data_IF_993899163280
#
_entry.id   IF_993899163280
#
_cell.length_a   1.000
_cell.length_b   1.000
_cell.length_c   1.000
_cell.angle_alpha   90.00
_cell.angle_beta   90.00
_cell.angle_gamma   90.00
#
_symmetry.space_group_name_H-M   'P 1'
#
loop_
_entity.id
_entity.type
_entity.pdbx_description
1 polymer ?
#
# COMPACT_ATOMS: atom_id res chain seq x y z
N UNK A 1 -3.54 -34.55 8.85
CA UNK A 1 -3.90 -33.05 8.25
C UNK A 1 -4.14 -32.73 7.04
N UNK A 2 -5.67 -32.22 6.70
CA UNK A 2 -6.22 -32.04 5.39
C UNK A 2 -5.66 -30.92 4.51
N UNK A 3 -4.33 -31.09 3.67
CA UNK A 3 -4.20 -29.60 3.04
C UNK A 3 -5.04 -29.01 2.34
N UNK A 4 -5.78 -28.19 2.92
CA UNK A 4 -6.92 -27.05 2.26
C UNK A 4 -6.18 -26.25 1.96
N UNK A 5 -5.58 -26.95 0.32
CA UNK A 5 -5.67 -26.00 -0.89
C UNK A 5 -6.07 -24.75 -1.24
N UNK A 6 -7.59 -24.29 -0.93
CA UNK A 6 -8.29 -23.52 -1.41
C UNK A 6 -7.78 -22.68 -0.08
N UNK A 7 -7.53 -22.57 1.34
CA UNK A 7 -7.04 -21.88 2.35
C UNK A 7 -5.52 -21.22 1.66
N UNK A 8 -4.68 -21.81 0.97
CA UNK A 8 -3.21 -21.46 0.68
C UNK A 8 -3.43 -20.45 -0.22
N UNK A 9 -4.27 -21.06 -1.12
CA UNK A 9 -4.55 -19.85 -2.50
C UNK A 9 -4.57 -18.44 -1.96
N UNK A 10 -5.72 -18.08 -0.68
CA UNK A 10 -6.21 -16.73 -0.85
C UNK A 10 -5.04 -15.94 0.69
N UNK A 11 -3.98 -17.19 0.77
CA UNK A 11 -3.15 -16.39 2.00
C UNK A 11 -1.95 -16.06 1.11
N UNK A 12 -1.74 -16.41 -0.40
CA UNK A 12 -0.63 -16.21 -1.58
C UNK A 12 -1.24 -15.12 -1.95
N UNK A 13 -2.76 -14.67 -2.55
CA UNK A 13 -3.27 -13.26 -3.06
C UNK A 13 -2.95 -12.26 -2.05
N UNK A 14 -3.16 -12.91 -0.42
CA UNK A 14 -3.66 -11.55 0.59
C UNK A 14 -2.14 -10.85 0.40
N UNK A 15 -0.74 -12.13 0.50
CA UNK A 15 0.53 -11.36 0.11
C UNK A 15 0.92 -10.29 -0.76
N UNK A 16 0.49 -11.18 -2.04
CA UNK A 16 0.80 -10.37 -3.42
C UNK A 16 0.09 -8.89 -3.14
N UNK A 17 -1.15 -9.05 -2.73
CA UNK A 17 -2.15 -7.84 -2.35
C UNK A 17 -0.96 -6.92 -1.41
N UNK A 18 -0.68 -7.21 -0.14
CA UNK A 18 0.38 -6.52 0.90
C UNK A 18 1.35 -5.93 0.09
N UNK A 19 2.31 -6.90 -0.78
CA UNK A 19 3.76 -6.01 -1.40
C UNK A 19 3.32 -4.96 -2.25
N UNK A 20 2.69 -5.21 -3.42
CA UNK A 20 2.34 -4.35 -3.99
C UNK A 20 1.71 -2.71 -3.15
N UNK A 21 0.90 -3.28 -2.39
CA UNK A 21 -0.06 -1.98 -0.97
C UNK A 21 1.51 -1.32 -0.42
N UNK A 22 2.54 -2.22 -0.27
CA UNK A 22 3.73 -0.76 0.18
C UNK A 22 4.29 -0.53 -1.35
N UNK A 23 4.52 -0.69 -2.16
CA UNK A 23 4.99 -0.44 -3.89
C UNK A 23 4.15 1.17 -3.90
N UNK A 24 2.54 0.92 -3.74
CA UNK A 24 1.83 1.95 -3.70
C UNK A 24 1.54 3.06 -2.43
N UNK A 25 2.31 2.80 -1.07
CA UNK A 25 2.37 3.71 -0.24
C UNK A 25 3.63 4.09 -1.06
N UNK A 26 5.03 4.21 -1.14
CA UNK A 26 6.12 5.21 -1.70
C UNK A 26 5.60 5.85 -2.46
N UNK A 27 4.70 5.82 -3.70
CA UNK A 27 3.97 6.31 -4.69
C UNK A 27 3.32 7.39 -4.12
N UNK A 28 2.30 7.25 -3.48
CA UNK A 28 1.78 7.96 -2.85
C UNK A 28 1.81 8.98 -2.22
N UNK A 29 3.38 8.57 -1.37
CA UNK A 29 4.07 8.99 -0.87
C UNK A 29 4.43 10.52 -1.22
N UNK A 30 5.96 9.59 -2.57
CA UNK A 30 6.41 10.54 -3.37
C UNK A 30 5.21 11.39 -4.00
N UNK A 31 4.46 11.59 -4.55
CA UNK A 31 3.28 12.54 -4.61
C UNK A 31 2.64 13.47 -3.67
N UNK A 32 2.29 12.44 -2.50
CA UNK A 32 2.56 13.83 -1.66
C UNK A 32 2.99 14.64 -1.47
N UNK A 33 4.92 14.20 -1.17
CA UNK A 33 6.02 15.38 -1.43
C UNK A 33 6.13 16.37 -2.47
N UNK A 34 6.08 15.55 -3.68
CA UNK A 34 5.90 16.78 -5.18
C UNK A 34 4.91 17.78 -5.19
N UNK A 35 3.31 17.86 -4.40
CA UNK A 35 2.49 18.63 -3.65
C UNK A 35 2.63 19.61 -2.53
N UNK A 36 3.31 18.84 -1.47
CA UNK A 36 3.79 19.83 -0.15
C UNK A 36 4.92 19.97 0.66
N UNK A 37 5.06 21.00 1.20
CA UNK A 37 6.66 21.06 2.05
C UNK A 37 6.94 19.64 2.71
N UNK A 38 8.51 19.87 2.14
CA UNK A 38 9.11 19.17 3.00
C UNK A 38 9.04 18.44 4.78
N UNK A 39 8.72 19.29 5.44
CA UNK A 39 8.22 18.98 6.52
C UNK A 39 7.15 18.15 6.77
N UNK A 40 6.12 18.48 5.85
CA UNK A 40 4.20 17.73 5.73
C UNK A 40 4.67 16.26 5.09
N UNK A 41 5.84 16.26 3.90
CA UNK A 41 5.95 15.65 3.17
C UNK A 41 6.54 14.17 4.62
N UNK A 42 7.52 14.84 5.24
CA UNK A 42 8.03 13.63 6.50
C UNK A 42 6.93 13.10 7.28
N UNK A 43 6.58 14.15 8.04
CA UNK A 43 5.54 13.46 9.43
C UNK A 43 3.95 13.11 8.61
N UNK A 44 3.97 13.99 7.74
CA UNK A 44 2.17 13.66 7.08
C UNK A 44 2.36 12.19 5.84
N UNK A 45 2.93 12.64 4.89
CA UNK A 45 3.53 11.87 3.57
C UNK A 45 3.42 10.41 3.79
N UNK A 46 4.00 9.86 5.24
CA UNK A 46 4.09 8.72 5.56
C UNK A 46 2.79 7.59 5.19
N UNK A 47 2.03 8.60 6.40
CA UNK A 47 1.12 8.46 6.84
C UNK A 47 -0.17 7.70 5.73
N UNK A 48 -0.15 9.21 5.08
CA UNK A 48 -1.18 9.50 4.03
C UNK A 48 -0.89 8.10 3.13
N UNK A 49 0.27 7.91 2.85
CA UNK A 49 0.83 7.13 1.86
C UNK A 49 0.51 5.75 2.14
N UNK A 50 0.86 5.22 3.56
CA UNK A 50 0.40 3.88 3.96
C UNK A 50 -1.09 3.70 3.62
N UNK A 51 -1.76 4.73 3.79
CA UNK A 51 -3.22 4.38 4.17
C UNK A 51 -3.77 4.40 2.38
N UNK A 52 -3.18 5.48 1.97
CA UNK A 52 -3.51 5.26 0.21
C UNK A 52 -2.97 4.07 -0.44
N UNK A 53 -2.15 3.71 0.65
CA UNK A 53 -0.98 2.51 -0.26
C UNK A 53 -1.96 1.10 -0.31
N UNK A 54 -2.83 1.17 0.94
CA UNK A 54 -3.46 0.25 1.64
C UNK A 54 -4.82 -0.20 0.69
N UNK A 55 -5.34 0.90 0.41
CA UNK A 55 -6.33 1.48 -0.59
C UNK A 55 -6.46 1.59 -1.89
N UNK A 56 -5.12 1.25 -2.54
CA UNK A 56 -4.46 1.78 -3.56
C UNK A 56 -5.54 1.72 -4.98
N UNK A 57 -6.61 0.77 -4.93
CA UNK A 57 -7.48 -0.20 -6.21
C UNK A 57 -8.32 1.49 -6.11
N UNK A 58 -8.30 2.17 -5.02
CA UNK A 58 -9.39 3.22 -5.24
C UNK A 58 -8.89 4.48 -5.64
N UNK A 59 -7.67 4.50 -5.49
CA UNK A 59 -6.84 5.85 -5.72
C UNK A 59 -5.72 6.26 -6.35
N UNK A 60 -5.90 4.68 -7.41
CA UNK A 60 -4.70 4.92 -8.25
C UNK A 60 -4.92 5.53 -9.71
N UNK A 61 -5.95 6.43 -9.86
CA UNK A 61 -6.46 7.21 -10.91
C UNK A 61 -5.64 8.42 -10.98
#
# INVERSE_FOLDING_TARGET
MSYNNGTNIWVIIGYIYLIISQFMAIYFWWQWANENSFLSSILVGPVVGEIKGLLWIFFVW
#
